data_IF_895687244147
#
_entry.id   IF_895687244147
#
_cell.length_a   1.000
_cell.length_b   1.000
_cell.length_c   1.000
_cell.angle_alpha   90.00
_cell.angle_beta   90.00
_cell.angle_gamma   90.00
#
_symmetry.space_group_name_H-M   'P 1'
#
loop_
_entity.id
_entity.type
_entity.pdbx_description
1 polymer ?
#
# COMPACT_ATOMS: atom_id res chain seq x y z
N UNK A 1 -12.65 -41.82 40.27
CA UNK A 1 -11.36 -41.16 40.36
C UNK A 1 -11.37 -40.35 39.04
N UNK A 2 -11.20 -39.30 38.70
CA UNK A 2 -11.66 -38.79 37.41
C UNK A 2 -9.93 -38.83 36.53
N UNK A 3 -9.03 -39.46 37.11
CA UNK A 3 -8.17 -39.30 36.30
C UNK A 3 -7.48 -39.67 35.25
N UNK A 4 -8.73 -40.36 34.64
CA UNK A 4 -8.38 -40.38 33.07
C UNK A 4 -8.54 -39.48 32.22
N UNK A 5 -9.12 -38.57 33.15
CA UNK A 5 -9.54 -36.72 31.94
C UNK A 5 -8.38 -35.84 32.52
N UNK A 6 -7.12 -36.00 33.07
CA UNK A 6 -6.12 -35.46 33.00
C UNK A 6 -5.20 -35.47 32.07
N UNK A 7 -5.28 -36.73 31.08
CA UNK A 7 -4.04 -36.84 29.73
C UNK A 7 -5.41 -36.23 28.76
N UNK A 8 -6.53 -36.52 28.63
CA UNK A 8 -7.36 -35.45 27.93
C UNK A 8 -7.24 -33.78 27.58
N UNK A 9 -7.07 -33.46 28.74
CA UNK A 9 -7.33 -32.07 29.32
C UNK A 9 -5.74 -31.57 28.93
N UNK A 10 -4.92 -31.88 29.37
CA UNK A 10 -3.29 -32.06 28.64
C UNK A 10 -3.29 -31.90 27.08
N UNK A 11 -3.59 -33.59 26.71
CA UNK A 11 -3.84 -33.25 24.99
C UNK A 11 -4.41 -31.90 24.48
N UNK A 12 -5.69 -31.35 25.01
CA UNK A 12 -6.33 -30.36 24.55
C UNK A 12 -5.57 -28.83 24.42
N UNK A 13 -5.00 -28.74 25.54
CA UNK A 13 -4.36 -27.89 25.71
C UNK A 13 -3.13 -27.60 24.91
N UNK A 14 -2.40 -28.72 24.39
CA UNK A 14 -1.37 -29.09 23.40
C UNK A 14 -1.34 -28.21 22.14
N UNK A 15 -2.82 -29.22 21.90
CA UNK A 15 -3.43 -28.80 20.50
C UNK A 15 -4.20 -27.31 20.39
N UNK A 16 -4.81 -26.63 21.33
CA UNK A 16 -5.37 -25.55 21.27
C UNK A 16 -4.22 -24.55 21.26
N UNK A 17 -2.64 -24.56 22.10
CA UNK A 17 -1.89 -24.16 22.00
C UNK A 17 -0.65 -24.05 21.09
N UNK A 18 -0.77 -24.99 20.25
CA UNK A 18 -0.42 -25.46 18.70
C UNK A 18 -1.19 -24.34 17.57
N UNK A 19 -2.45 -24.57 17.88
CA UNK A 19 -3.20 -23.77 16.64
C UNK A 19 -3.26 -22.15 17.00
N UNK A 20 -3.06 -21.85 18.21
CA UNK A 20 -2.82 -20.17 18.11
C UNK A 20 -1.61 -19.96 17.98
N UNK A 21 -0.64 -20.74 18.21
CA UNK A 21 0.49 -20.57 17.62
C UNK A 21 0.91 -20.30 16.12
N UNK A 22 0.64 -21.42 15.25
CA UNK A 22 0.20 -21.19 13.98
C UNK A 22 -0.67 -19.95 13.57
N UNK A 23 -1.46 -19.52 13.99
CA UNK A 23 -2.04 -18.37 13.47
C UNK A 23 -1.62 -16.64 13.72
N UNK A 24 -0.76 -17.20 15.27
CA UNK A 24 0.07 -16.09 14.97
C UNK A 24 1.72 -15.92 14.37
N UNK A 25 1.99 -16.96 13.87
CA UNK A 25 2.81 -17.49 12.74
C UNK A 25 2.56 -16.84 11.45
N UNK A 26 0.94 -17.52 11.40
CA UNK A 26 0.69 -17.18 9.81
C UNK A 26 0.91 -15.85 8.90
N UNK A 27 1.70 -15.92 7.73
CA UNK A 27 2.41 -14.80 7.04
C UNK A 27 0.53 -14.15 6.39
N UNK A 28 0.88 -12.79 6.78
CA UNK A 28 -0.37 -11.93 6.65
C UNK A 28 -0.72 -12.24 5.10
N UNK A 29 -1.82 -12.17 4.67
CA UNK A 29 -2.16 -12.36 3.18
C UNK A 29 -1.60 -11.14 3.02
N UNK A 30 -0.97 -11.29 1.53
CA UNK A 30 -0.02 -10.66 0.86
C UNK A 30 -1.14 -10.34 -0.20
N UNK A 31 -1.73 -8.73 0.53
CA UNK A 31 -3.29 -8.00 -0.98
C UNK A 31 -2.20 -8.49 -1.98
N UNK A 32 -3.24 -9.19 -2.77
CA UNK A 32 -2.69 -8.61 -4.01
C UNK A 32 -3.27 -7.23 -4.47
N UNK A 33 -1.49 -6.51 -4.51
CA UNK A 33 -1.10 -4.94 -4.87
C UNK A 33 -1.81 -5.05 -6.29
N UNK A 34 -3.09 -4.69 -6.92
CA UNK A 34 -3.17 -4.28 -8.04
C UNK A 34 -2.10 -4.05 -8.78
N UNK A 35 -1.95 -4.52 -10.44
CA UNK A 35 -0.53 -4.08 -10.62
C UNK A 35 -1.59 -2.59 -11.87
N UNK A 36 -1.56 -1.88 -10.72
CA UNK A 36 -1.68 -0.18 -11.26
C UNK A 36 -0.68 0.23 -11.66
N UNK A 37 -0.62 0.05 -12.98
CA UNK A 37 0.64 0.91 -13.31
C UNK A 37 1.95 0.95 -12.98
N UNK A 38 2.84 0.19 -13.72
CA UNK A 38 4.06 0.41 -13.93
C UNK A 38 4.56 1.96 -13.65
N UNK A 39 5.16 2.55 -12.73
CA UNK A 39 5.64 3.85 -11.97
C UNK A 39 6.11 4.40 -13.35
N UNK A 40 6.00 5.10 -14.31
CA UNK A 40 6.52 5.94 -15.08
C UNK A 40 6.88 7.13 -14.43
N UNK A 41 8.36 7.43 -14.44
CA UNK A 41 9.63 7.87 -13.99
C UNK A 41 9.22 9.48 -13.97
N UNK A 42 8.19 9.45 -14.63
CA UNK A 42 8.23 11.25 -15.46
C UNK A 42 6.27 11.54 -15.20
N UNK A 43 6.37 12.53 -14.75
CA UNK A 43 5.03 12.92 -14.40
C UNK A 43 4.17 13.42 -15.75
N UNK A 44 3.34 12.43 -16.29
CA UNK A 44 2.58 12.73 -17.83
C UNK A 44 1.22 13.14 -17.08
N UNK A 45 0.85 14.09 -18.28
CA UNK A 45 -0.23 15.00 -18.00
C UNK A 45 -1.50 14.02 -18.94
N UNK A 46 -2.12 13.03 -17.70
CA UNK A 46 -2.88 12.35 -18.24
C UNK A 46 -4.46 12.82 -17.78
N UNK A 47 -5.10 12.83 -18.28
CA UNK A 47 -6.93 13.41 -18.36
C UNK A 47 -7.71 12.41 -17.53
N UNK A 48 -7.25 11.06 -16.96
CA UNK A 48 -7.91 9.93 -16.26
C UNK A 48 -7.32 9.38 -15.74
N UNK A 49 -5.88 10.13 -14.78
CA UNK A 49 -5.23 9.45 -13.85
C UNK A 49 -5.87 9.55 -12.42
N UNK A 50 -6.03 8.26 -11.29
CA UNK A 50 -7.27 8.96 -10.34
C UNK A 50 -6.32 9.74 -9.45
N UNK A 51 -7.27 10.32 -8.82
CA UNK A 51 -6.66 11.05 -7.68
C UNK A 51 -5.90 10.71 -6.49
N UNK A 52 -5.14 10.87 -6.18
CA UNK A 52 -5.02 9.91 -4.72
C UNK A 52 -5.17 10.57 -3.74
N UNK A 53 -6.00 10.17 -2.79
CA UNK A 53 -6.22 10.56 -1.46
C UNK A 53 -5.90 9.82 -0.48
N UNK A 54 -4.98 10.68 0.57
CA UNK A 54 -3.75 10.42 1.63
C UNK A 54 -4.56 10.24 2.91
N UNK A 55 -4.53 9.41 3.74
CA UNK A 55 -5.26 9.36 5.10
C UNK A 55 -3.67 9.21 5.75
N UNK A 56 -3.67 10.18 6.54
CA UNK A 56 -2.65 10.36 7.70
C UNK A 56 -1.19 11.05 6.76
N UNK A 57 0.02 10.47 7.18
CA UNK A 57 1.03 11.08 6.56
C UNK A 57 2.26 10.19 6.01
N UNK A 58 1.87 10.54 4.33
CA UNK A 58 2.65 9.82 3.03
C UNK A 58 3.29 10.19 2.61
N UNK A 59 4.73 9.95 1.88
CA UNK A 59 4.99 10.50 0.85
C UNK A 59 4.79 9.56 -0.58
N UNK A 60 3.84 10.65 -1.27
CA UNK A 60 3.13 10.78 -2.32
C UNK A 60 4.57 10.46 -3.55
N UNK A 61 4.61 9.58 -4.24
CA UNK A 61 5.43 9.43 -5.55
C UNK A 61 4.69 9.93 -6.77
N UNK A 62 4.41 9.81 -7.37
CA UNK A 62 3.40 9.42 -8.69
C UNK A 62 1.93 10.63 -8.68
N UNK A 63 2.22 12.00 -8.47
CA UNK A 63 1.96 12.82 -8.76
C UNK A 63 1.77 13.18 -10.49
N UNK A 64 0.35 13.58 -10.52
CA UNK A 64 0.00 14.32 -12.12
C UNK A 64 -0.11 15.76 -12.39
N UNK A 65 0.94 15.85 -13.21
CA UNK A 65 0.85 17.21 -13.24
C UNK A 65 0.21 17.87 -14.46
N UNK A 66 -1.02 18.42 -14.21
CA UNK A 66 -1.96 19.09 -15.51
C UNK A 66 -1.15 20.54 -16.34
N UNK A 67 -0.54 21.05 -16.17
CA UNK A 67 -0.44 22.05 -16.85
C UNK A 67 1.01 22.67 -16.21
N UNK A 68 1.79 22.98 -17.21
CA UNK A 68 3.30 23.79 -16.70
C UNK A 68 3.27 24.89 -18.19
N UNK A 69 3.63 26.02 -17.68
CA UNK A 69 3.65 26.68 -18.84
C UNK A 69 5.15 28.07 -18.16
N UNK A 70 5.19 29.02 -19.28
CA UNK A 70 6.36 30.11 -19.11
C UNK A 70 7.85 29.46 -19.59
N UNK A 71 8.23 28.91 -19.98
CA UNK A 71 9.08 28.38 -20.35
C UNK A 71 10.24 29.60 -20.31
N UNK A 72 9.90 30.48 -21.26
CA UNK A 72 10.47 31.57 -21.18
C UNK A 72 9.44 33.16 -21.65
N UNK A 73 9.89 33.89 -21.24
CA UNK A 73 9.31 35.17 -21.44
C UNK A 73 10.18 36.06 -22.11
N UNK A 74 9.74 36.55 -23.73
CA UNK A 74 11.46 37.73 -24.21
C UNK A 74 10.25 39.04 -24.52
N UNK A 75 11.39 40.06 -24.17
CA UNK A 75 10.52 41.47 -24.51
C UNK A 75 11.30 41.82 -25.65
N UNK A 76 10.24 41.80 -26.84
CA UNK A 76 11.27 42.23 -27.83
C UNK A 76 10.76 44.20 -28.31
N UNK A 77 11.93 44.42 -28.16
CA UNK A 77 11.60 45.86 -29.08
C UNK A 77 11.05 46.48 -30.13
N UNK A 78 10.07 46.95 -30.61
CA UNK A 78 9.64 47.52 -31.38
C UNK A 78 10.07 48.84 -31.86
N UNK A 79 10.53 48.96 -32.58
CA UNK A 79 11.11 50.35 -33.54
C UNK A 79 9.73 50.58 -33.90
N UNK A 80 9.44 51.82 -33.52
CA UNK A 80 8.46 52.73 -34.06
C UNK A 80 8.04 53.56 -35.67
#
# INVERSE_FOLDING_TARGET
>A
MPFFLLPLLINLIIGVGLQALGYLLMPKSKSQKTEEVTDMDSPTAEGGRPIPVVFGELWVKGVNIIWFGDKATTTRQIDA
#
